data_IF_282717154773
#
_entry.id   IF_282717154773
#
_cell.length_a   1.000
_cell.length_b   1.000
_cell.length_c   1.000
_cell.angle_alpha   90.00
_cell.angle_beta   90.00
_cell.angle_gamma   90.00
#
_symmetry.space_group_name_H-M   'P 1'
#
loop_
_entity.id
_entity.type
_entity.pdbx_description
1 polymer ?
#
# COMPACT_ATOMS: atom_id res chain seq x y z
N UNK A 1 6.58 -9.00 -2.37
CA UNK A 1 7.18 -7.92 -2.68
C UNK A 1 5.63 -6.89 -3.07
N UNK A 2 5.46 -5.79 -3.04
CA UNK A 2 4.22 -5.31 -3.21
C UNK A 2 4.57 -3.72 -4.08
N UNK A 3 3.39 -3.43 -4.76
CA UNK A 3 3.61 -2.53 -5.89
C UNK A 3 2.87 -1.17 -4.99
N UNK A 4 3.51 0.34 -4.57
CA UNK A 4 2.70 1.55 -4.30
C UNK A 4 2.71 2.72 -4.98
N UNK A 5 1.73 2.85 -5.15
CA UNK A 5 1.04 4.09 -6.49
C UNK A 5 0.75 5.41 -5.40
N UNK A 6 1.13 6.63 -5.91
CA UNK A 6 0.58 7.76 -5.19
C UNK A 6 -0.30 8.39 -5.97
N UNK A 7 -1.21 8.67 -5.43
CA UNK A 7 -2.16 9.34 -6.21
C UNK A 7 -3.23 10.20 -5.23
N UNK A 8 -3.09 11.62 -5.50
CA UNK A 8 -3.78 13.04 -4.19
C UNK A 8 -3.84 12.42 -3.33
N UNK A 9 -2.54 12.51 -3.26
CA UNK A 9 -2.18 12.65 -1.69
C UNK A 9 -2.25 11.68 -0.93
N UNK A 10 -2.76 10.32 -1.67
CA UNK A 10 -2.35 9.05 -0.84
C UNK A 10 -1.90 7.97 -1.19
N UNK A 11 -1.35 7.12 -0.57
CA UNK A 11 -0.91 5.94 -1.01
C UNK A 11 -1.76 4.60 -1.10
N UNK A 12 -1.49 3.45 -2.57
CA UNK A 12 -2.52 3.15 -2.95
C UNK A 12 -1.37 1.61 -2.85
N UNK A 13 -1.26 0.96 -2.16
CA UNK A 13 -0.78 -0.59 -2.23
C UNK A 13 -1.86 -1.58 -2.59
N UNK A 14 -0.60 -2.86 -3.70
CA UNK A 14 -1.11 -3.35 -4.30
C UNK A 14 -0.60 -4.96 -3.94
N UNK A 15 -0.57 -6.21 -4.22
CA UNK A 15 0.06 -7.03 -4.33
C UNK A 15 1.05 -7.51 -5.81
N UNK A 16 1.51 -8.00 -5.43
CA UNK A 16 2.07 -9.01 -7.09
C UNK A 16 1.43 -9.25 -7.98
N UNK A 17 0.11 -9.35 -7.66
CA UNK A 17 -1.15 -9.46 -9.10
C UNK A 17 -1.14 -8.40 -9.16
N UNK A 18 -0.94 -7.51 -8.51
CA UNK A 18 -1.92 -6.35 -9.02
C UNK A 18 -3.40 -5.81 -8.71
N UNK A 19 -3.68 -6.65 -7.52
CA UNK A 19 -5.02 -6.56 -6.54
C UNK A 19 -4.77 -5.41 -5.78
N UNK A 20 -5.83 -4.23 -5.35
CA UNK A 20 -6.14 -3.96 -4.41
C UNK A 20 -5.82 -4.15 -3.32
N UNK A 21 -4.90 -3.75 -1.99
CA UNK A 21 -5.18 -4.12 -1.36
C UNK A 21 -5.24 -3.04 0.38
N UNK A 22 -4.77 -1.73 0.25
CA UNK A 22 -5.30 -1.32 0.94
C UNK A 22 -5.07 0.33 0.56
N UNK A 23 -5.25 1.18 1.17
CA UNK A 23 -4.90 2.56 1.35
C UNK A 23 -3.95 3.16 2.42
N UNK A 24 -3.44 4.53 2.18
CA UNK A 24 -2.51 5.05 3.71
C UNK A 24 -2.70 6.39 3.17
N UNK A 25 -2.34 7.08 4.48
CA UNK A 25 -1.84 8.64 3.76
C UNK A 25 -0.60 8.66 3.83
N UNK A 26 0.14 8.02 4.87
CA UNK A 26 1.85 8.08 4.69
C UNK A 26 2.40 6.86 4.81
N UNK A 27 3.34 7.30 3.87
CA UNK A 27 4.32 5.89 3.38
C UNK A 27 4.46 5.04 5.41
N UNK A 28 4.34 5.89 6.54
CA UNK A 28 4.61 5.16 7.66
C UNK A 28 3.87 3.91 7.85
N UNK A 29 2.06 4.52 7.57
CA UNK A 29 1.19 4.20 7.97
C UNK A 29 0.66 2.72 6.94
N UNK A 30 1.23 2.89 5.92
CA UNK A 30 1.07 2.07 4.44
C UNK A 30 2.29 0.88 4.68
N UNK A 31 3.99 1.04 5.70
CA UNK A 31 4.99 0.09 6.04
C UNK A 31 4.37 -0.93 7.23
N UNK A 32 3.51 0.21 7.80
CA UNK A 32 2.72 -0.78 9.07
C UNK A 32 1.58 -1.59 8.81
N UNK A 33 0.37 -1.17 7.93
CA UNK A 33 -0.56 -2.00 7.62
C UNK A 33 0.55 -3.40 6.66
N UNK A 34 1.51 -3.38 6.00
CA UNK A 34 2.45 -4.26 4.60
C UNK A 34 2.43 -5.46 6.24
N UNK A 35 2.76 -5.30 6.99
CA UNK A 35 2.59 -6.29 8.71
C UNK A 35 2.03 -6.76 8.11
N UNK A 36 0.79 -6.92 8.04
CA UNK A 36 -0.74 -7.95 8.45
C UNK A 36 -0.50 -8.50 7.09
N UNK A 37 -0.07 -8.04 5.97
CA UNK A 37 -0.24 -9.01 4.69
C UNK A 37 1.37 -9.64 4.08
N UNK A 38 1.98 -9.71 5.11
CA UNK A 38 3.58 -10.42 5.20
C UNK A 38 3.38 -11.87 5.42
#
# INVERSE_FOLDING_TARGET
>A
MYSVKYVGGHIQVYDLCGAFLFSADTEREAREELKYYA
#
